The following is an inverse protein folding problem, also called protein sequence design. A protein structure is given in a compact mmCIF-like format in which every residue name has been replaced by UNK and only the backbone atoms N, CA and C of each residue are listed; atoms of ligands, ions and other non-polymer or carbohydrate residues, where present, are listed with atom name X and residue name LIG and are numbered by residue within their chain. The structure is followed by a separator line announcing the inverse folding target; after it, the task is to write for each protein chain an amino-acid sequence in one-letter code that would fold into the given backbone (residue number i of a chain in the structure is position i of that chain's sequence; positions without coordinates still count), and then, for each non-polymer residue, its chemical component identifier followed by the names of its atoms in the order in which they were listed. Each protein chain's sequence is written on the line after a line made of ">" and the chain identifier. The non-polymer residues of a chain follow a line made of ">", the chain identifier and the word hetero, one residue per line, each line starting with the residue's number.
data_IF_810511794031
#
_entry.id   IF_810511794031
#
_cell.length_a   1.000
_cell.length_b   1.000
_cell.length_c   1.000
_cell.angle_alpha   90.00
_cell.angle_beta   90.00
_cell.angle_gamma   90.00
#
_symmetry.space_group_name_H-M   'P 1'
#
loop_
_entity.id
_entity.type
_entity.pdbx_description
1 polymer ?
#
# COMPACT_ATOMS: atom_id res chain seq x y z
N UNK A 1 8.56 -3.42 -0.98
CA UNK A 1 9.38 -4.45 -0.55
C UNK A 1 10.20 -4.99 -2.10
N UNK A 2 9.22 -5.86 -2.67
CA UNK A 2 10.21 -6.39 -4.18
C UNK A 2 11.49 -4.98 -4.69
N UNK A 3 10.42 -4.04 -5.25
CA UNK A 3 11.04 -2.96 -6.13
C UNK A 3 11.94 -1.74 -4.99
N UNK A 4 11.94 -2.10 -3.81
CA UNK A 4 12.90 -1.60 -3.05
C UNK A 4 13.78 -2.69 -2.80
N UNK A 5 13.88 -3.54 -2.36
CA UNK A 5 15.12 -4.96 -2.76
C UNK A 5 15.72 -4.75 -4.02
N UNK A 6 15.03 -4.35 -5.14
CA UNK A 6 15.46 -4.93 -6.45
C UNK A 6 16.42 -3.54 -6.69
N UNK A 7 16.11 -2.02 -6.26
CA UNK A 7 17.03 -0.74 -6.25
C UNK A 7 18.00 -1.05 -5.38
N UNK A 8 18.00 -1.88 -4.01
CA UNK A 8 18.94 -1.82 -3.32
C UNK A 8 20.21 -2.86 -3.83
N UNK A 9 20.11 -3.71 -4.92
CA UNK A 9 20.75 -4.92 -5.25
C UNK A 9 20.81 -4.54 -7.00
N UNK A 10 20.71 -3.38 -7.57
CA UNK A 10 20.69 -3.04 -8.78
C UNK A 10 21.95 -2.68 -9.06
N UNK A 11 22.62 -3.05 -10.45
CA UNK A 11 23.92 -2.79 -11.01
C UNK A 11 23.43 -2.16 -12.22
N UNK A 12 21.71 -1.82 -12.28
CA UNK A 12 21.78 -1.51 -14.14
C UNK A 12 21.76 -2.10 -15.30
N UNK A 13 21.89 -3.38 -14.84
CA UNK A 13 22.31 -4.51 -15.79
C UNK A 13 20.85 -5.56 -15.93
N UNK A 14 20.27 -5.93 -17.18
CA UNK A 14 18.95 -6.95 -17.36
C UNK A 14 19.37 -8.02 -16.62
N UNK A 15 20.45 -8.38 -16.94
CA UNK A 15 21.02 -10.04 -16.21
C UNK A 15 20.73 -9.95 -14.66
N UNK A 16 21.54 -9.07 -14.03
CA UNK A 16 21.24 -8.79 -12.94
C UNK A 16 19.95 -8.53 -12.32
N UNK A 17 18.98 -7.57 -13.02
CA UNK A 17 17.65 -7.81 -12.68
C UNK A 17 17.29 -8.80 -12.86
N UNK A 18 17.12 -9.63 -14.35
CA UNK A 18 16.68 -11.45 -13.93
C UNK A 18 17.02 -11.99 -13.36
N UNK A 19 18.23 -12.33 -12.28
CA UNK A 19 18.74 -13.00 -11.03
C UNK A 19 18.23 -12.64 -10.12
N UNK A 20 17.89 -11.03 -10.04
CA UNK A 20 17.63 -10.75 -8.21
C UNK A 20 15.80 -10.95 -8.17
N UNK A 21 15.12 -11.10 -9.25
CA UNK A 21 13.60 -10.89 -9.84
C UNK A 21 13.00 -12.58 -8.72
N UNK A 22 13.54 -13.00 -8.86
CA UNK A 22 12.91 -14.50 -8.01
C UNK A 22 13.48 -14.14 -6.18
N UNK A 23 14.84 -14.38 -6.11
CA UNK A 23 15.02 -13.93 -4.83
C UNK A 23 14.03 -12.58 -3.96
N UNK A 24 14.15 -11.27 -5.06
CA UNK A 24 13.02 -10.36 -4.08
C UNK A 24 11.80 -10.86 -4.00
N UNK A 25 10.74 -11.42 -5.17
CA UNK A 25 10.09 -12.23 -5.05
C UNK A 25 9.99 -13.18 -3.82
N UNK A 26 11.07 -13.88 -3.55
CA UNK A 26 11.20 -15.15 -2.18
C UNK A 26 11.16 -14.47 -0.98
N UNK A 27 11.62 -12.55 -0.57
CA UNK A 27 11.73 -12.02 0.52
C UNK A 27 10.13 -11.61 0.90
N UNK A 28 8.95 -11.49 -0.18
CA UNK A 28 7.79 -11.34 0.35
C UNK A 28 7.17 -12.14 1.06
N UNK A 29 7.06 -11.65 2.44
CA UNK A 29 6.36 -12.24 3.65
C UNK A 29 5.13 -12.64 2.86
N UNK A 30 4.62 -13.96 3.56
CA UNK A 30 3.09 -14.60 3.30
C UNK A 30 1.94 -13.71 3.37
N UNK A 31 2.41 -12.70 5.05
CA UNK A 31 1.47 -12.17 5.89
C UNK A 31 0.91 -11.01 4.54
N UNK A 32 2.27 -10.50 3.71
CA UNK A 32 1.54 -9.59 2.47
C UNK A 32 0.81 -9.75 1.62
N UNK A 33 1.18 -11.03 1.44
CA UNK A 33 0.09 -12.22 0.46
C UNK A 33 -1.15 -11.97 0.44
N UNK A 34 -1.29 -12.18 1.56
CA UNK A 34 -2.78 -13.03 2.28
C UNK A 34 -3.55 -11.09 2.70
N UNK A 35 -2.77 -10.21 2.65
CA UNK A 35 -3.44 -8.57 3.16
C UNK A 35 -3.63 -8.21 1.98
N UNK A 36 -3.14 -8.72 0.41
CA UNK A 36 -3.80 -7.76 -0.38
C UNK A 36 -4.83 -9.08 -1.15
N UNK A 37 -4.56 -10.15 -0.91
CA UNK A 37 -5.91 -11.44 -1.12
C UNK A 37 -7.05 -10.83 -0.55
N UNK A 38 -6.88 -10.38 0.91
CA UNK A 38 -8.00 -9.86 1.75
C UNK A 38 -8.56 -8.63 1.17
N UNK A 39 -7.40 -7.56 0.99
CA UNK A 39 -8.49 -6.61 0.44
C UNK A 39 -8.82 -6.68 -1.38
N UNK A 40 -8.78 -7.83 -1.78
CA UNK A 40 -9.00 -7.99 -3.22
C UNK A 40 -10.13 -8.12 -2.59
N UNK A 41 -10.85 -9.38 -1.60
CA UNK A 41 -11.88 -9.92 -1.41
C UNK A 41 -12.89 -8.95 -0.80
N UNK A 42 -12.48 -7.75 -0.63
CA UNK A 42 -13.50 -6.76 0.03
C UNK A 42 -13.79 -5.53 -1.09
N UNK A 43 -12.89 -5.60 -1.73
CA UNK A 43 -13.36 -4.64 -2.95
C UNK A 43 -14.61 -5.66 -4.17
N UNK A 44 -14.28 -7.04 -4.02
CA UNK A 44 -15.40 -7.71 -5.05
C UNK A 44 -16.88 -7.73 -3.85
N UNK A 45 -16.47 -7.50 -2.62
CA UNK A 45 -17.90 -7.73 -1.78
C UNK A 45 -18.71 -6.09 -1.94
N UNK A 46 -17.59 -5.10 -1.94
CA UNK A 46 -18.17 -3.72 -2.27
C UNK A 46 -19.29 -3.12 -2.88
N UNK A 47 -18.69 -3.95 -4.43
CA UNK A 47 -19.06 -4.00 -5.83
C UNK A 47 -20.49 -4.57 -6.11
N UNK A 48 -19.72 -6.03 -5.54
CA UNK A 48 -21.26 -7.37 -5.00
C UNK A 48 -22.82 -6.29 -4.54
N UNK A 49 -22.47 -5.67 -3.41
CA UNK A 49 -23.51 -5.04 -2.71
C UNK A 49 -23.88 -3.48 -3.76
N UNK A 50 -23.35 -3.22 -4.50
CA UNK A 50 -23.95 -2.28 -5.67
C UNK A 50 -23.01 -1.05 -5.35
N UNK A 51 -22.07 -0.78 -4.62
CA UNK A 51 -21.46 0.49 -3.78
C UNK A 51 -20.67 1.08 -5.36
N UNK A 52 -20.64 2.31 -5.68
CA UNK A 52 -19.48 3.36 -6.43
C UNK A 52 -18.31 3.52 -5.84
N UNK A 53 -17.30 3.36 -6.73
CA UNK A 53 -15.99 3.38 -6.46
C UNK A 53 -15.66 4.49 -5.41
N UNK A 54 -16.18 5.19 -5.11
CA UNK A 54 -16.12 6.30 -3.90
C UNK A 54 -16.35 5.40 -2.60
N UNK A 55 -17.39 4.91 -2.43
CA UNK A 55 -18.18 4.57 -1.24
C UNK A 55 -17.38 3.03 -1.05
N UNK A 56 -17.31 2.16 -1.97
CA UNK A 56 -16.39 0.90 -1.56
C UNK A 56 -14.74 1.40 -1.34
N UNK A 57 -14.02 2.30 -1.42
CA UNK A 57 -12.64 2.41 -1.69
C UNK A 57 -12.76 3.47 0.09
N UNK A 58 -14.17 3.94 1.04
CA UNK A 58 -14.55 4.17 2.05
C UNK A 58 -14.27 2.70 2.86
N UNK A 59 -15.52 1.58 2.48
CA UNK A 59 -15.14 0.53 2.94
C UNK A 59 -14.02 -0.23 3.28
N UNK A 60 -13.75 -0.29 2.11
CA UNK A 60 -12.11 -1.03 2.02
C UNK A 60 -11.60 -0.29 3.18
N UNK A 61 -11.04 0.99 3.61
CA UNK A 61 -10.16 2.01 3.78
C UNK A 61 -10.25 1.24 5.11
N UNK A 62 -11.78 1.17 5.60
CA UNK A 62 -11.93 0.92 7.22
C UNK A 62 -11.13 -0.41 8.24
N UNK A 63 -10.81 -0.82 7.48
CA UNK A 63 -10.26 -2.23 7.35
C UNK A 63 -8.64 -2.27 6.94
N UNK A 64 -8.07 -0.87 6.75
CA UNK A 64 -6.82 -0.57 6.64
C UNK A 64 -6.23 0.14 8.27
N UNK A 65 -5.26 -0.47 8.59
CA UNK A 65 -4.32 -0.12 9.91
C UNK A 65 -3.40 0.90 9.91
N UNK A 66 -3.21 1.46 8.18
CA UNK A 66 -2.45 2.45 8.12
C UNK A 66 -3.69 3.61 7.53
N UNK A 67 -3.63 5.10 8.23
CA UNK A 67 -4.26 5.89 8.03
C UNK A 67 -3.02 6.72 7.00
N UNK A 68 -3.64 6.94 6.27
CA UNK A 68 -2.81 8.05 5.53
C UNK A 68 -2.84 9.38 5.93
N UNK A 69 -1.48 10.10 6.21
CA UNK A 69 -1.19 11.34 6.69
C UNK A 69 -0.40 12.08 5.36
N UNK A 70 -0.79 13.16 5.09
CA UNK A 70 0.08 13.48 4.48
C UNK A 70 1.41 14.42 4.32
N UNK A 71 1.47 14.45 3.55
CA UNK A 71 3.50 15.28 3.91
C UNK A 71 3.76 16.60 4.47
N UNK A 72 1.84 17.32 4.18
CA UNK A 72 2.08 18.49 4.21
C UNK A 72 1.15 18.72 5.43
N UNK A 73 1.12 17.66 6.38
CA UNK A 73 0.06 17.74 6.92
C UNK A 73 0.26 18.39 8.56
N UNK A 74 0.19 19.41 8.63
CA UNK A 74 0.19 20.47 10.07
C UNK A 74 -0.09 19.94 11.23
N UNK A 75 0.60 19.11 12.00
CA UNK A 75 -0.45 18.64 13.45
C UNK A 75 -0.74 19.70 13.88
N UNK A 76 -2.66 19.10 14.83
CA UNK A 76 -3.52 19.96 14.75
C UNK A 76 -3.04 20.82 15.75
N UNK A 77 -2.12 20.41 16.78
CA UNK A 77 -1.66 21.67 17.72
C UNK A 77 -1.28 22.84 17.04
N UNK A 78 -0.21 22.25 15.97
CA UNK A 78 0.58 23.45 15.48
C UNK A 78 -0.64 24.84 14.47
N UNK A 79 -1.48 24.17 14.02
CA UNK A 79 -2.56 24.54 13.12
C UNK A 79 -3.49 25.80 14.00
N UNK A 80 -3.80 25.36 15.82
CA UNK A 80 -4.86 25.92 16.26
C UNK A 80 -4.09 27.36 16.82
N UNK A 81 -2.58 26.88 16.81
CA UNK A 81 -1.74 28.24 17.13
C UNK A 81 -1.73 29.71 16.38
N UNK A 82 -1.90 28.96 15.13
CA UNK A 82 -2.01 30.14 14.28
C UNK A 82 -3.73 30.89 13.75
N UNK A 83 -4.29 30.35 14.30
CA UNK A 83 -6.33 30.43 14.39
C UNK A 83 -6.29 31.37 15.21
N UNK A 84 -5.68 32.03 15.77
CA UNK A 84 -5.25 32.75 17.48
C UNK A 84 -4.92 34.36 16.64
#
# INVERSE_FOLDING_TARGET
>A
MVKKYLRDNCDYTFDTLKENMPKALAHVKLETIRRWEHRMVRWMDAYREGMETKDAQLQVRQFSSTTYSSHRRIPQGVARAFDQ
#
